data_IF_612090507842
#
_entry.id   IF_612090507842
#
_cell.length_a   1.000
_cell.length_b   1.000
_cell.length_c   1.000
_cell.angle_alpha   90.00
_cell.angle_beta   90.00
_cell.angle_gamma   90.00
#
_symmetry.space_group_name_H-M   'P 1'
#
loop_
_entity.id
_entity.type
_entity.pdbx_description
1 polymer ?
#
# COMPACT_ATOMS: atom_id res chain seq x y z
N UNK A 1 5.83 -21.30 -8.75
CA UNK A 1 6.72 -20.56 -7.49
C UNK A 1 7.04 -19.42 -7.67
N UNK A 2 7.73 -19.62 -8.99
CA UNK A 2 8.85 -17.78 -9.25
C UNK A 2 7.98 -16.84 -9.18
N UNK A 3 6.93 -16.57 -9.61
CA UNK A 3 5.99 -15.52 -9.14
C UNK A 3 5.08 -15.11 -7.76
N UNK A 4 5.76 -16.19 -7.46
CA UNK A 4 5.10 -16.17 -5.36
C UNK A 4 5.94 -15.50 -5.07
N UNK A 5 7.19 -16.11 -5.50
CA UNK A 5 8.25 -15.45 -4.60
C UNK A 5 8.42 -13.95 -5.10
N UNK A 6 8.55 -13.63 -6.36
CA UNK A 6 8.83 -12.07 -6.76
C UNK A 6 7.86 -11.01 -6.00
N UNK A 7 6.53 -12.16 -6.22
CA UNK A 7 5.25 -11.02 -5.27
C UNK A 7 5.61 -10.45 -4.27
N UNK A 8 6.55 -11.79 -3.55
CA UNK A 8 6.49 -11.49 -1.92
C UNK A 8 7.51 -10.82 -1.71
N UNK A 9 8.90 -10.68 -2.26
CA UNK A 9 9.41 -9.41 -2.95
C UNK A 9 8.73 -8.08 -2.91
N UNK A 10 8.36 -7.94 -3.77
CA UNK A 10 7.41 -6.76 -3.69
C UNK A 10 6.87 -6.11 -2.30
N UNK A 11 6.14 -7.04 -2.03
CA UNK A 11 5.45 -6.77 -0.71
C UNK A 11 6.14 -6.65 0.59
N UNK A 12 7.40 -7.28 0.58
CA UNK A 12 8.10 -7.19 1.19
C UNK A 12 8.70 -5.39 1.47
N UNK A 13 9.25 -5.24 0.26
CA UNK A 13 9.82 -3.63 -0.09
C UNK A 13 8.50 -2.55 -0.19
N UNK A 14 7.31 -2.59 -0.22
CA UNK A 14 6.41 -2.19 0.08
C UNK A 14 5.85 -1.95 1.32
N UNK A 15 6.00 -2.87 2.12
CA UNK A 15 6.04 -3.04 3.69
C UNK A 15 7.01 -1.81 4.42
N UNK A 16 8.21 -2.35 4.23
CA UNK A 16 9.51 -1.42 4.63
C UNK A 16 9.32 0.14 4.16
N UNK A 17 8.85 0.43 2.56
CA UNK A 17 8.48 1.92 2.97
C UNK A 17 7.20 2.72 3.54
N UNK A 18 6.40 1.65 3.73
CA UNK A 18 4.91 2.43 4.65
C UNK A 18 5.87 2.11 6.29
N UNK A 19 7.04 1.78 6.65
CA UNK A 19 7.52 1.89 7.98
C UNK A 19 7.75 3.25 8.15
N UNK A 20 7.99 4.63 7.27
CA UNK A 20 8.35 5.49 7.49
C UNK A 20 6.80 6.66 7.84
N UNK A 21 5.73 5.56 8.40
CA UNK A 21 4.81 6.29 8.53
C UNK A 21 4.58 4.94 9.90
N UNK A 22 4.89 4.90 10.52
CA UNK A 22 5.16 3.78 11.56
C UNK A 22 4.20 5.20 12.94
N UNK A 23 4.36 5.83 13.30
CA UNK A 23 3.98 6.86 14.22
C UNK A 23 2.64 6.92 13.84
N UNK A 24 1.82 6.70 12.40
CA UNK A 24 0.46 6.98 11.80
C UNK A 24 -0.05 5.47 11.42
N UNK A 25 0.69 4.83 11.27
CA UNK A 25 0.09 3.51 11.10
C UNK A 25 0.69 1.89 11.86
N UNK A 26 -0.77 1.23 12.25
CA UNK A 26 -0.24 0.14 13.25
C UNK A 26 0.44 -0.82 12.40
N UNK A 27 1.26 -2.08 12.98
CA UNK A 27 1.84 -2.69 12.00
C UNK A 27 1.67 -3.25 10.94
N UNK A 28 0.60 -4.29 11.58
CA UNK A 28 0.34 -5.17 11.44
C UNK A 28 -1.12 -4.62 9.89
N UNK A 29 -1.23 -3.69 9.86
CA UNK A 29 -1.84 -2.46 8.68
C UNK A 29 -1.27 -2.51 7.67
N UNK A 30 0.05 -1.87 7.96
CA UNK A 30 1.46 -1.69 6.94
C UNK A 30 1.40 -3.24 6.10
N UNK A 31 1.10 -4.10 6.59
CA UNK A 31 1.27 -5.86 5.86
C UNK A 31 0.22 -5.91 4.96
N UNK A 32 -0.79 -5.81 5.73
CA UNK A 32 -2.51 -5.27 5.09
C UNK A 32 -2.28 -4.42 3.49
N UNK A 33 -1.62 -3.38 4.08
CA UNK A 33 -1.52 -2.31 2.51
C UNK A 33 -0.45 -2.38 1.53
N UNK A 34 0.46 -3.10 2.31
CA UNK A 34 1.87 -3.29 1.07
C UNK A 34 0.95 -4.30 0.54
N UNK A 35 0.03 -5.38 0.38
CA UNK A 35 -0.51 -6.54 0.08
C UNK A 35 -1.50 -6.38 -1.03
N UNK A 36 -2.39 -4.64 -0.64
CA UNK A 36 -2.98 -4.16 -1.59
C UNK A 36 -2.44 -3.03 -2.56
N UNK A 37 -2.03 -2.14 -1.91
CA UNK A 37 -1.32 -1.02 -2.62
C UNK A 37 -0.78 -1.19 -3.96
N UNK A 38 -0.10 -0.40 -4.63
CA UNK A 38 0.52 -0.07 -5.60
C UNK A 38 1.67 0.65 -5.47
N UNK A 39 3.24 0.54 -6.12
CA UNK A 39 4.06 0.89 -5.83
C UNK A 39 4.12 2.41 -5.83
N UNK A 40 3.36 3.21 -6.59
CA UNK A 40 2.23 4.45 -6.81
C UNK A 40 1.87 5.39 -5.49
N UNK A 41 1.03 4.79 -5.37
CA UNK A 41 0.32 4.52 -3.82
C UNK A 41 0.98 4.64 -2.93
N UNK A 42 1.96 3.68 -2.61
CA UNK A 42 2.65 3.72 -1.46
C UNK A 42 4.41 5.05 -1.40
N UNK A 43 4.23 5.38 -2.41
CA UNK A 43 5.36 6.74 -2.97
C UNK A 43 4.26 7.67 -2.62
N UNK A 44 3.28 7.70 -2.86
CA UNK A 44 2.22 9.01 -2.69
C UNK A 44 1.98 9.01 -1.02
N UNK A 45 1.54 8.03 -0.19
CA UNK A 45 1.51 8.54 1.28
C UNK A 45 2.77 8.77 1.78
N UNK A 46 4.29 8.05 1.50
CA UNK A 46 5.34 8.52 1.93
C UNK A 46 5.51 9.71 1.68
N UNK A 47 5.17 10.63 0.50
CA UNK A 47 5.72 11.90 -0.26
C UNK A 47 4.28 12.89 0.75
N UNK A 48 3.42 12.69 0.67
CA UNK A 48 2.58 13.48 1.27
C UNK A 48 2.60 13.53 3.20
N UNK A 49 3.30 12.72 3.78
CA UNK A 49 4.10 12.37 5.24
C UNK A 49 5.33 13.42 5.13
N UNK A 50 6.24 13.00 4.14
CA UNK A 50 7.19 14.05 4.10
C UNK A 50 7.23 16.12 3.97
N UNK A 51 5.45 15.96 3.23
CA UNK A 51 4.86 17.24 3.13
C UNK A 51 4.31 17.32 4.50
N UNK A 52 4.56 16.91 5.75
CA UNK A 52 3.54 17.19 6.58
C UNK A 52 1.88 17.16 6.48
N UNK A 53 1.67 16.12 5.84
CA UNK A 53 0.16 15.80 6.20
C UNK A 53 -0.14 15.29 7.22
N UNK A 54 -1.33 15.86 8.03
CA UNK A 54 -1.81 15.52 9.46
C UNK A 54 -1.65 13.87 9.02
N UNK A 55 -1.30 13.10 10.84
CA UNK A 55 -1.53 11.89 10.70
C UNK A 55 -3.28 11.40 10.00
N UNK A 56 -3.74 11.37 10.99
CA UNK A 56 -5.63 11.22 10.94
C UNK A 56 -5.80 11.79 9.39
N UNK A 57 -5.49 12.23 8.70
CA UNK A 57 -5.77 12.72 7.09
C UNK A 57 -4.72 11.35 6.40
N UNK A 58 -3.76 11.15 6.65
CA UNK A 58 -2.92 10.07 5.93
C UNK A 58 -3.59 8.70 6.15
N UNK A 59 -4.06 8.54 7.78
CA UNK A 59 -4.45 7.33 8.16
C UNK A 59 -5.92 6.81 6.87
N UNK A 60 -6.84 8.10 6.99
CA UNK A 60 -7.99 8.46 6.46
C UNK A 60 -8.03 7.66 4.58
N UNK A 61 -6.51 8.79 4.13
CA UNK A 61 -5.82 8.57 2.64
C UNK A 61 -5.95 7.20 2.04
N UNK A 62 -4.70 6.62 3.32
CA UNK A 62 -4.23 4.75 3.20
C UNK A 62 -5.68 3.84 3.40
N UNK A 63 -6.48 4.30 3.85
CA UNK A 63 -7.87 3.71 4.33
C UNK A 63 -8.50 3.44 2.69
N UNK A 64 -8.80 4.75 2.02
CA UNK A 64 -9.44 5.23 1.35
C UNK A 64 -8.63 4.50 0.13
N UNK A 65 -7.01 4.74 0.03
CA UNK A 65 -6.82 3.77 -1.38
C UNK A 65 -6.83 2.40 -1.11
N UNK A 66 -6.29 1.97 0.42
CA UNK A 66 -7.04 0.14 0.07
C UNK A 66 -8.02 -0.59 -0.15
N UNK A 67 -8.95 0.61 0.51
CA UNK A 67 -10.41 0.41 -0.29
C UNK A 67 -10.67 0.14 -1.62
N UNK A 68 -10.41 1.15 -2.41
CA UNK A 68 -10.20 1.57 -4.07
C UNK A 68 -9.85 0.38 -4.44
N UNK A 69 -8.38 -0.02 -3.97
CA UNK A 69 -7.64 -1.22 -4.98
C UNK A 69 -8.48 -2.45 -4.67
N UNK A 70 -8.56 -2.82 -3.20
CA UNK A 70 -9.51 -4.02 -3.10
C UNK A 70 -10.79 -4.22 -4.26
N UNK A 71 -11.67 -3.02 -4.22
CA UNK A 71 -12.67 -3.35 -5.42
C UNK A 71 -12.01 -3.38 -6.78
N UNK A 72 -11.31 -2.25 -6.93
CA UNK A 72 -10.62 -2.71 -8.42
C UNK A 72 -10.05 -4.26 -8.53
N UNK A 73 -9.27 -4.91 -7.82
CA UNK A 73 -8.77 -5.85 -7.98
C UNK A 73 -10.28 -7.01 -8.07
N UNK A 74 -11.40 -6.99 -7.30
CA UNK A 74 -12.26 -7.60 -7.49
C UNK A 74 -13.27 -7.29 -8.75
N UNK A 75 -12.97 -6.23 -9.26
CA UNK A 75 -13.98 -5.91 -10.75
C UNK A 75 -13.04 -6.46 -11.46
N UNK A 76 -12.00 -6.52 -11.67
CA UNK A 76 -11.52 -6.76 -12.74
C UNK A 76 -10.24 -8.32 -12.89
N UNK A 77 -11.09 -8.72 -11.69
CA UNK A 77 -10.29 -9.95 -10.94
C UNK A 77 -8.72 -10.08 -11.44
N UNK A 78 -8.06 -9.43 -11.66
CA UNK A 78 -6.72 -9.54 -11.52
C UNK A 78 -6.13 -8.68 -10.01
N UNK A 79 -5.25 -9.31 -9.27
CA UNK A 79 -4.89 -8.58 -8.62
C UNK A 79 -4.17 -7.20 -8.30
N UNK A 80 -4.59 -6.15 -7.55
CA UNK A 80 -4.67 -4.78 -7.71
C UNK A 80 -2.72 -4.41 -7.94
N UNK A 81 -1.71 -5.00 -7.46
CA UNK A 81 -0.44 -4.73 -8.07
C UNK A 81 -0.28 -5.33 -9.43
N UNK A 82 -1.13 -5.79 -10.24
CA UNK A 82 -1.02 -6.72 -11.09
C UNK A 82 -1.25 -5.86 -12.43
N UNK A 83 -2.54 -5.60 -11.84
CA UNK A 83 -3.49 -4.81 -12.91
C UNK A 83 -3.07 -3.34 -13.63
N UNK A 84 -2.31 -2.76 -13.31
CA UNK A 84 -1.60 -1.41 -13.93
C UNK A 84 0.38 -1.15 -14.21
N UNK A 85 0.41 -2.34 -14.23
CA UNK A 85 2.17 -2.62 -14.81
C UNK A 85 2.39 -1.95 -16.14
#
# INVERSE_FOLDING_TARGET
MAKTSEQKTIQIRRAEELDALDAILPFGRRDQLAALLTDEDVATLKYLAQQGMGDNTLRALASDLGYLEAWCGLATGAPPALARA
#
